data_IF_589778313801
#
_entry.id   IF_589778313801
#
_cell.length_a   1.000
_cell.length_b   1.000
_cell.length_c   1.000
_cell.angle_alpha   90.00
_cell.angle_beta   90.00
_cell.angle_gamma   90.00
#
_symmetry.space_group_name_H-M   'P 1'
#
loop_
_entity.id
_entity.type
_entity.pdbx_description
1 polymer ?
#
# COMPACT_ATOMS: atom_id res chain seq x y z
N UNK A 1 -10.95 14.31 -4.96
CA UNK A 1 -10.37 13.73 -4.02
C UNK A 1 -9.34 12.64 -4.58
N UNK A 2 -7.79 12.89 -4.56
CA UNK A 2 -6.68 11.94 -4.24
C UNK A 2 -7.05 10.69 -3.69
N UNK A 3 -6.63 9.53 -4.02
CA UNK A 3 -7.38 8.24 -2.80
C UNK A 3 -6.25 8.62 -1.62
N UNK A 4 -6.14 7.86 -0.51
CA UNK A 4 -5.61 8.96 0.69
C UNK A 4 -5.71 7.15 0.81
N UNK A 5 -4.27 6.25 1.32
CA UNK A 5 -4.08 5.42 2.12
C UNK A 5 -3.47 5.73 3.37
N UNK A 6 -3.99 4.95 4.54
CA UNK A 6 -3.05 4.89 5.22
C UNK A 6 -2.48 3.27 5.75
N UNK A 7 -1.14 3.11 5.37
CA UNK A 7 -0.49 2.20 6.04
C UNK A 7 0.35 1.94 7.42
N UNK A 8 -0.31 0.40 7.94
CA UNK A 8 0.46 0.15 9.60
C UNK A 8 0.96 -1.06 9.90
N UNK A 9 1.46 -1.23 10.79
CA UNK A 9 1.77 -3.07 11.33
C UNK A 9 1.16 -3.11 12.79
N UNK A 10 0.32 -4.18 12.82
CA UNK A 10 0.34 -4.81 14.83
C UNK A 10 0.38 -6.05 14.52
N UNK A 11 1.41 -6.38 15.39
CA UNK A 11 2.14 -7.12 15.32
C UNK A 11 3.06 -8.19 14.30
N UNK A 12 2.16 -8.71 13.76
CA UNK A 12 3.05 -9.50 12.41
C UNK A 12 2.50 -9.06 11.20
N UNK A 13 1.51 -8.65 10.93
CA UNK A 13 0.47 -8.29 9.85
C UNK A 13 1.02 -6.73 9.71
N UNK A 14 0.81 -6.66 7.77
CA UNK A 14 0.72 -5.67 7.51
C UNK A 14 -0.63 -4.91 6.95
N UNK A 15 -1.22 -3.41 7.23
CA UNK A 15 -2.69 -3.53 7.53
C UNK A 15 -2.40 -2.25 6.47
N UNK A 16 -3.21 -2.12 5.28
CA UNK A 16 -3.91 -0.97 5.10
C UNK A 16 -5.33 -0.31 5.56
N UNK A 17 -5.31 1.00 5.73
CA UNK A 17 -6.56 1.49 5.75
C UNK A 17 -6.87 2.69 4.51
N UNK A 18 -8.02 2.32 3.70
CA UNK A 18 -8.77 3.17 2.88
C UNK A 18 -9.49 4.43 3.53
N UNK A 19 -8.59 5.38 3.35
CA UNK A 19 -9.38 6.63 4.31
C UNK A 19 -10.88 6.84 4.10
N UNK A 20 -10.78 6.90 2.45
CA UNK A 20 -11.85 7.40 1.78
C UNK A 20 -13.91 6.23 2.09
N UNK A 21 -13.05 5.22 1.99
CA UNK A 21 -14.20 4.21 1.96
C UNK A 21 -14.17 3.65 3.55
N UNK A 22 -13.00 3.97 3.83
CA UNK A 22 -13.56 3.02 5.71
C UNK A 22 -12.55 1.89 5.64
N UNK A 23 -12.44 0.59 4.22
CA UNK A 23 -11.73 -0.41 3.93
C UNK A 23 -10.64 -0.45 4.79
N UNK A 24 -10.56 -2.24 5.45
CA UNK A 24 -9.11 -2.15 5.73
C UNK A 24 -9.19 -3.49 5.18
N UNK A 25 -7.87 -3.62 4.73
CA UNK A 25 -7.02 -5.06 3.83
C UNK A 25 -5.87 -5.17 4.62
N UNK A 26 -5.32 -6.41 5.08
CA UNK A 26 -4.39 -6.74 5.51
C UNK A 26 -3.72 -7.51 4.06
N UNK A 27 -2.55 -7.20 3.91
CA UNK A 27 -1.36 -7.48 2.84
C UNK A 27 -0.32 -8.16 3.53
N UNK A 28 -0.18 -8.50 2.40
CA UNK A 28 1.62 -9.19 2.60
C UNK A 28 2.73 -8.14 1.96
N UNK A 29 4.31 -8.77 2.54
CA UNK A 29 4.78 -7.79 2.75
C UNK A 29 4.96 -7.50 0.82
N UNK A 30 4.82 -7.89 -0.14
CA UNK A 30 5.15 -7.82 -1.40
C UNK A 30 4.27 -6.83 -1.65
N UNK A 31 3.10 -6.72 -1.41
CA UNK A 31 2.00 -5.36 -1.38
C UNK A 31 2.67 -4.67 -0.66
N UNK A 32 2.97 -4.32 0.33
CA UNK A 32 3.47 -3.24 1.40
C UNK A 32 4.69 -2.60 0.29
N UNK A 33 5.85 -3.16 -0.12
CA UNK A 33 6.58 -2.83 -0.53
C UNK A 33 6.39 -2.05 -1.87
N UNK A 34 5.17 -2.33 -3.08
CA UNK A 34 4.66 -1.84 -3.76
C UNK A 34 3.83 -0.83 -3.50
N UNK A 35 2.92 -0.54 -2.40
CA UNK A 35 2.50 0.19 -2.16
C UNK A 35 3.62 1.62 -1.80
N UNK A 36 5.14 1.87 -1.53
CA UNK A 36 5.66 2.77 -1.19
C UNK A 36 6.31 3.29 -2.19
N UNK A 37 6.22 2.26 -3.40
CA UNK A 37 6.61 2.65 -4.71
C UNK A 37 5.71 3.13 -5.39
N UNK A 38 4.62 2.85 -5.40
CA UNK A 38 3.31 3.30 -6.13
C UNK A 38 3.12 4.49 -6.50
N UNK A 39 3.40 5.29 -5.51
CA UNK A 39 3.03 7.38 -5.87
C UNK A 39 4.74 7.66 -6.43
N UNK A 40 5.68 6.61 -6.32
CA UNK A 40 7.12 7.03 -6.78
C UNK A 40 7.64 7.10 -8.52
N UNK A 41 6.53 5.82 -9.08
CA UNK A 41 7.34 5.35 -10.09
C UNK A 41 6.28 4.49 -11.08
N UNK A 42 6.35 4.77 -12.11
CA UNK A 42 5.01 4.43 -12.78
C UNK A 42 5.29 2.40 -13.12
N UNK A 43 4.34 1.81 -13.09
CA UNK A 43 4.44 0.38 -12.95
C UNK A 43 5.40 -0.12 -13.72
N UNK A 44 5.51 -0.01 -15.28
CA UNK A 44 7.00 -0.18 -15.89
C UNK A 44 8.57 -0.57 -14.93
N UNK A 45 8.83 0.46 -14.30
CA UNK A 45 9.52 0.92 -13.15
C UNK A 45 9.74 0.33 -11.97
N UNK A 46 8.57 -0.45 -11.36
CA UNK A 46 8.14 -0.98 -9.86
C UNK A 46 8.70 -2.47 -10.40
N UNK A 47 7.79 -2.93 -11.99
CA UNK A 47 8.59 -4.24 -12.03
C UNK A 47 9.98 -4.72 -12.63
N UNK A 48 10.92 -3.60 -12.82
CA UNK A 48 12.06 -3.85 -13.14
C UNK A 48 13.03 -3.44 -12.10
N UNK A 49 12.48 -3.41 -10.44
CA UNK A 49 13.66 -3.18 -9.80
C UNK A 49 13.40 -4.59 -8.82
#
# INVERSE_FOLDING_TARGET
MTGQIHKFRVFDKDIVLDVNSGSIFEIDAMCSDILDLYNKYTIKDIIKT
#
